data_IF_484255387774
#
_entry.id   IF_484255387774
#
_cell.length_a   1.000
_cell.length_b   1.000
_cell.length_c   1.000
_cell.angle_alpha   90.00
_cell.angle_beta   90.00
_cell.angle_gamma   90.00
#
_symmetry.space_group_name_H-M   'P 1'
#
loop_
_entity.id
_entity.type
_entity.pdbx_description
1 polymer ?
#
# COMPACT_ATOMS: atom_id res chain seq x y z
N UNK A 1 -2.95 29.99 1.49
CA UNK A 1 -2.29 28.68 1.10
C UNK A 1 -3.67 28.04 0.71
N UNK A 2 -4.84 28.53 0.93
CA UNK A 2 -5.71 27.59 0.74
C UNK A 2 -6.17 28.61 -1.32
N UNK A 3 -6.12 29.27 -1.68
CA UNK A 3 -6.24 29.68 -2.74
C UNK A 3 -4.99 28.82 -3.57
N UNK A 4 -4.29 27.73 -3.15
CA UNK A 4 -3.79 27.21 -4.36
C UNK A 4 -3.98 25.87 -4.47
N UNK A 5 -4.70 25.24 -3.44
CA UNK A 5 -5.82 24.05 -3.28
C UNK A 5 -6.55 23.86 -4.27
N UNK A 6 -7.24 25.18 -4.11
CA UNK A 6 -8.69 24.51 -5.13
C UNK A 6 -8.53 24.89 -6.37
N UNK A 7 -7.27 25.45 -6.81
CA UNK A 7 -7.00 26.14 -8.36
C UNK A 7 -5.82 24.45 -8.63
N UNK A 8 -5.71 23.74 -7.68
CA UNK A 8 -5.21 22.01 -8.47
C UNK A 8 -6.55 20.92 -7.94
N UNK A 9 -7.46 21.58 -7.87
CA UNK A 9 -8.64 20.40 -7.49
C UNK A 9 -8.83 19.70 -6.76
N UNK A 10 -7.79 20.33 -5.20
CA UNK A 10 -7.56 19.10 -4.15
C UNK A 10 -9.18 18.42 -3.54
N UNK A 11 -8.85 16.87 -3.70
CA UNK A 11 -9.89 16.86 -2.22
C UNK A 11 -9.12 15.32 -1.99
N UNK A 12 -10.01 15.73 -0.40
CA UNK A 12 -9.09 14.73 0.59
C UNK A 12 -10.59 13.84 0.83
N UNK A 13 -10.29 12.49 1.41
CA UNK A 13 -11.60 11.65 2.15
C UNK A 13 -10.45 10.89 3.17
N UNK A 14 -10.83 10.64 4.13
CA UNK A 14 -10.15 9.97 5.52
C UNK A 14 -11.01 8.15 5.55
N UNK A 15 -10.21 7.46 5.76
CA UNK A 15 -10.97 6.41 6.93
C UNK A 15 -9.87 6.25 7.93
N UNK A 16 -10.87 6.20 9.25
CA UNK A 16 -9.97 6.05 10.52
C UNK A 16 -11.03 4.47 10.88
N UNK A 17 -9.72 3.64 11.02
CA UNK A 17 -9.80 2.27 11.82
C UNK A 17 -9.30 2.45 13.43
N UNK A 18 -10.08 1.93 14.62
CA UNK A 18 -9.84 1.99 15.80
C UNK A 18 -10.40 0.40 16.78
N UNK A 19 -9.44 0.03 17.12
CA UNK A 19 -9.96 -1.17 17.69
C UNK A 19 -10.38 -0.69 19.03
N UNK A 20 -11.81 -1.59 19.22
CA UNK A 20 -12.23 -1.42 20.59
C UNK A 20 -11.94 -2.15 21.56
N UNK A 21 -11.97 -1.40 23.04
CA UNK A 21 -11.86 -2.27 24.48
C UNK A 21 -12.83 -2.78 24.94
N UNK A 22 -13.45 -4.27 24.05
CA UNK A 22 -14.32 -4.71 24.68
C UNK A 22 -13.85 -5.82 25.45
N UNK A 23 -14.62 -6.73 26.47
CA UNK A 23 -13.97 -7.82 27.08
C UNK A 23 -14.05 -9.32 26.11
N UNK A 24 -14.50 -9.44 24.89
CA UNK A 24 -13.98 -10.61 24.15
C UNK A 24 -13.63 -9.95 22.85
N UNK A 25 -13.59 -10.60 21.42
CA UNK A 25 -13.05 -10.48 19.97
C UNK A 25 -14.60 -10.51 19.57
N UNK A 26 -14.50 -10.08 18.40
CA UNK A 26 -16.16 -9.48 17.51
C UNK A 26 -17.25 -11.01 17.40
N UNK A 27 -16.70 -12.08 17.21
CA UNK A 27 -17.08 -13.41 16.77
C UNK A 27 -16.46 -14.51 17.50
N UNK A 28 -16.41 -14.48 19.09
CA UNK A 28 -15.59 -15.36 19.87
C UNK A 28 -15.52 -14.74 21.23
N UNK A 29 -15.18 -15.62 22.16
CA UNK A 29 -15.32 -15.50 23.52
C UNK A 29 -13.73 -15.67 23.95
N UNK A 30 -12.63 -15.32 23.04
CA UNK A 30 -11.36 -15.24 23.37
C UNK A 30 -10.73 -13.59 23.52
N UNK A 31 -9.95 -13.20 24.55
CA UNK A 31 -9.51 -12.15 25.01
C UNK A 31 -8.75 -11.28 23.79
N UNK A 32 -9.18 -9.95 23.73
CA UNK A 32 -8.76 -9.31 23.01
C UNK A 32 -7.48 -8.81 23.04
N UNK A 33 -6.43 -9.61 23.34
CA UNK A 33 -4.96 -9.29 23.98
C UNK A 33 -3.92 -9.91 23.37
N UNK A 34 -2.57 -9.11 22.95
CA UNK A 34 -1.99 -9.27 21.97
C UNK A 34 -0.51 -10.07 23.11
N UNK A 35 0.06 -11.21 22.60
CA UNK A 35 0.98 -12.24 23.17
C UNK A 35 2.52 -12.14 22.77
N UNK A 36 3.35 -12.18 23.35
CA UNK A 36 4.70 -12.24 23.02
C UNK A 36 5.60 -12.89 23.40
N UNK A 37 5.17 -14.31 24.35
CA UNK A 37 5.64 -15.70 24.34
C UNK A 37 5.28 -16.48 23.69
N UNK A 38 6.13 -17.56 23.49
CA UNK A 38 5.81 -18.60 22.34
C UNK A 38 4.66 -19.01 22.51
N UNK A 39 4.39 -19.43 21.24
CA UNK A 39 3.08 -20.19 20.57
C UNK A 39 2.52 -21.52 21.07
N UNK A 40 1.41 -21.31 21.68
CA UNK A 40 0.81 -22.96 22.44
C UNK A 40 0.73 -23.79 20.96
N UNK A 41 0.35 -23.32 19.96
CA UNK A 41 0.03 -24.09 18.73
C UNK A 41 0.94 -23.68 17.56
N UNK A 42 1.05 -23.62 16.32
CA UNK A 42 1.30 -23.40 15.57
C UNK A 42 0.61 -24.36 14.10
N UNK A 43 -0.04 -23.52 12.83
CA UNK A 43 -0.47 -24.33 11.58
C UNK A 43 0.25 -23.99 10.54
N UNK A 44 -0.03 -24.26 9.15
CA UNK A 44 0.42 -24.05 7.73
C UNK A 44 -1.27 -23.91 7.06
N UNK A 45 -1.22 -22.92 6.78
CA UNK A 45 -2.37 -22.89 5.42
C UNK A 45 -1.92 -22.14 4.62
N UNK A 46 -2.40 -22.58 3.66
CA UNK A 46 -2.58 -21.65 2.06
C UNK A 46 -3.91 -21.34 1.80
N UNK A 47 -3.95 -20.14 1.01
CA UNK A 47 -5.22 -19.54 0.50
C UNK A 47 -5.20 -19.69 -0.50
N UNK A 48 -6.43 -19.80 -1.03
CA UNK A 48 -7.29 -20.26 -2.82
C UNK A 48 -7.83 -19.00 -3.33
N UNK A 49 -7.48 -18.40 -4.91
CA UNK A 49 -8.65 -17.65 -4.95
C UNK A 49 -9.75 -18.41 -5.45
N UNK A 50 -11.12 -17.74 -5.58
CA UNK A 50 -12.53 -18.08 -6.18
C UNK A 50 -12.84 -17.92 -7.21
N UNK A 51 -13.16 -18.45 -8.03
CA UNK A 51 -14.18 -17.65 -9.39
C UNK A 51 -15.38 -17.07 -9.05
N UNK A 52 -15.50 -16.33 -9.60
CA UNK A 52 -17.20 -15.71 -9.90
C UNK A 52 -17.67 -16.57 -10.50
N UNK A 53 -19.24 -15.93 -10.49
CA UNK A 53 -20.20 -17.15 -11.58
C UNK A 53 -19.75 -16.72 -12.43
N UNK A 54 -18.86 -15.97 -13.53
CA UNK A 54 -18.45 -15.93 -14.77
C UNK A 54 -17.33 -16.46 -14.55
N UNK A 55 -16.69 -17.33 -13.80
CA UNK A 55 -15.52 -17.93 -13.82
C UNK A 55 -14.68 -17.39 -14.10
N UNK A 56 -14.17 -15.67 -13.50
CA UNK A 56 -13.51 -15.14 -13.49
C UNK A 56 -12.81 -14.97 -12.14
N UNK A 57 -11.83 -15.03 -11.87
CA UNK A 57 -10.76 -14.55 -10.51
C UNK A 57 -10.46 -13.17 -10.61
N UNK A 58 -10.57 -12.70 -9.55
CA UNK A 58 -9.95 -11.55 -8.88
C UNK A 58 -8.42 -11.42 -9.58
N UNK A 59 -7.95 -10.69 -10.03
CA UNK A 59 -6.57 -10.38 -10.13
C UNK A 59 -5.69 -10.16 -9.16
N UNK A 60 -5.75 -9.61 -7.91
CA UNK A 60 -4.91 -9.26 -7.33
C UNK A 60 -5.22 -10.81 -6.43
N UNK A 61 -5.79 -11.18 -6.02
CA UNK A 61 -6.57 -12.76 -5.24
C UNK A 61 -5.67 -13.73 -6.13
N UNK A 62 -5.42 -13.69 -7.11
CA UNK A 62 -4.65 -14.58 -8.74
C UNK A 62 -3.04 -14.04 -8.32
N UNK A 63 -2.56 -12.89 -8.58
CA UNK A 63 -1.23 -12.35 -8.24
C UNK A 63 -0.76 -12.96 -6.86
N UNK A 64 -1.63 -12.82 -5.71
CA UNK A 64 -1.04 -13.27 -4.75
C UNK A 64 -1.04 -14.74 -4.18
N UNK A 65 -1.89 -15.30 -4.91
CA UNK A 65 -1.48 -17.00 -4.85
C UNK A 65 -0.32 -17.33 -5.97
N UNK A 66 -0.01 -16.71 -6.80
CA UNK A 66 0.99 -17.08 -8.05
C UNK A 66 2.52 -17.22 -7.04
N UNK A 67 2.69 -16.05 -5.79
CA UNK A 67 3.16 -16.04 -5.31
C UNK A 67 3.63 -17.15 -4.38
N UNK A 68 3.28 -18.08 -4.46
CA UNK A 68 2.76 -19.69 -3.56
C UNK A 68 3.36 -19.44 -2.21
N UNK A 69 3.09 -18.54 -1.71
CA UNK A 69 3.53 -18.20 -0.27
C UNK A 69 2.63 -19.29 1.09
N UNK A 70 3.02 -19.75 1.94
CA UNK A 70 2.22 -20.47 2.68
C UNK A 70 2.44 -19.78 3.76
N UNK A 71 1.23 -19.59 4.78
CA UNK A 71 0.84 -18.67 6.21
C UNK A 71 1.29 -19.55 7.05
N UNK A 72 2.28 -19.16 8.25
CA UNK A 72 1.72 -20.04 9.40
C UNK A 72 1.16 -19.09 10.58
N UNK A 73 0.76 -20.12 11.25
CA UNK A 73 -0.01 -19.04 12.01
C UNK A 73 -0.07 -19.53 13.53
N UNK A 74 0.43 -18.91 14.23
CA UNK A 74 0.95 -19.29 15.78
C UNK A 74 -0.52 -18.23 17.28
N UNK A 75 -1.13 -19.09 17.76
CA UNK A 75 -2.05 -19.80 18.76
C UNK A 75 -1.51 -18.88 19.90
N UNK A 76 -2.13 -18.12 20.66
CA UNK A 76 -1.65 -18.70 22.54
C UNK A 76 -3.91 -18.81 22.50
N UNK A 77 -3.62 -19.35 23.80
CA UNK A 77 -4.75 -20.25 24.14
C UNK A 77 -5.95 -19.33 24.45
N UNK A 78 -5.29 -18.23 24.75
CA UNK A 78 -5.93 -16.72 25.63
C UNK A 78 -6.56 -16.05 24.76
N UNK A 79 -6.14 -15.56 23.67
CA UNK A 79 -5.96 -15.25 22.28
C UNK A 79 -6.90 -15.32 21.06
N UNK A 80 -6.59 -16.64 20.98
CA UNK A 80 -7.26 -17.08 19.87
C UNK A 80 -7.78 -18.63 20.33
N UNK A 81 -9.04 -18.98 19.84
CA UNK A 81 -9.98 -20.61 19.70
C UNK A 81 -9.79 -20.69 18.31
N UNK A 82 -10.61 -21.85 17.70
CA UNK A 82 -10.95 -22.55 16.62
C UNK A 82 -11.82 -21.60 15.50
N UNK A 83 -12.04 -20.35 16.15
CA UNK A 83 -13.23 -19.10 15.28
C UNK A 83 -12.12 -18.61 14.68
N UNK A 84 -10.69 -18.29 14.87
CA UNK A 84 -9.83 -17.35 14.75
C UNK A 84 -8.51 -18.55 13.84
N UNK A 85 -8.90 -19.83 14.10
CA UNK A 85 -8.36 -20.95 13.18
C UNK A 85 -9.00 -21.35 12.10
N UNK A 86 -10.42 -21.02 11.79
CA UNK A 86 -11.49 -21.11 10.58
C UNK A 86 -11.67 -22.91 11.02
N UNK A 87 -11.56 -23.51 11.81
CA UNK A 87 -12.10 -24.45 12.63
C UNK A 87 -13.28 -25.24 12.92
N UNK A 88 -14.26 -24.13 13.09
CA UNK A 88 -15.57 -23.39 14.07
C UNK A 88 -16.01 -22.00 13.60
N UNK A 89 -17.69 -22.39 12.82
CA UNK A 89 -18.23 -21.46 12.61
C UNK A 89 -18.07 -19.91 13.84
N UNK A 90 -18.34 -18.85 13.50
CA UNK A 90 -18.46 -17.80 13.92
C UNK A 90 -19.55 -18.10 14.89
N UNK A 91 -19.10 -16.93 15.99
CA UNK A 91 -20.34 -17.13 17.28
C UNK A 91 -21.25 -15.84 16.92
N UNK A 92 -22.61 -15.73 17.66
CA UNK A 92 -22.98 -14.34 17.29
C UNK A 92 -22.06 -13.22 17.60
N UNK A 93 -22.58 -11.90 16.96
CA UNK A 93 -21.74 -10.78 16.74
C UNK A 93 -21.85 -10.10 18.78
N UNK A 94 -20.38 -9.54 18.70
CA UNK A 94 -20.41 -9.07 19.69
C UNK A 94 -21.17 -7.70 20.24
N UNK A 95 -22.10 -7.82 21.38
CA UNK A 95 -23.02 -6.93 21.85
C UNK A 95 -22.52 -4.91 22.00
N UNK A 96 -21.15 -5.43 23.10
CA UNK A 96 -20.01 -4.34 23.22
C UNK A 96 -19.84 -3.94 22.10
N UNK A 97 -19.10 -4.18 21.64
CA UNK A 97 -18.44 -3.80 19.94
C UNK A 97 -19.47 -2.94 19.36
N UNK A 98 -20.76 -3.23 19.24
CA UNK A 98 -22.50 -2.98 18.81
C UNK A 98 -22.18 -1.79 19.30
N UNK A 99 -22.59 -1.79 20.31
CA UNK A 99 -23.08 -0.45 21.43
C UNK A 99 -21.82 0.57 21.18
N UNK A 100 -20.69 -0.12 21.27
CA UNK A 100 -19.84 0.58 20.74
C UNK A 100 -19.79 1.93 19.96
N UNK A 101 -19.99 1.24 18.95
CA UNK A 101 -20.19 1.88 17.51
C UNK A 101 -21.27 2.45 17.33
N UNK A 102 -22.25 1.84 17.60
CA UNK A 102 -24.19 2.92 17.89
C UNK A 102 -23.58 3.86 18.71
N UNK A 103 -22.62 4.43 19.57
CA UNK A 103 -22.82 5.09 20.56
C UNK A 103 -21.53 6.83 19.46
N UNK A 104 -20.75 5.98 19.05
CA UNK A 104 -19.60 6.52 18.54
C UNK A 104 -20.98 7.06 17.12
N UNK A 105 -20.94 6.67 16.27
CA UNK A 105 -22.18 7.01 15.45
C UNK A 105 -22.85 7.89 16.00
N UNK A 106 -23.92 7.83 16.92
CA UNK A 106 -24.65 8.95 17.29
C UNK A 106 -23.92 9.65 17.99
N UNK A 107 -22.67 10.13 18.02
CA UNK A 107 -22.26 11.15 18.17
C UNK A 107 -22.00 11.77 17.17
N UNK A 108 -21.30 11.10 15.98
CA UNK A 108 -21.47 11.25 14.82
C UNK A 108 -22.51 12.29 13.95
N UNK A 109 -23.69 12.22 14.76
CA UNK A 109 -25.36 12.52 13.92
C UNK A 109 -25.27 11.58 12.53
N UNK A 110 -25.15 10.19 12.95
CA UNK A 110 -24.99 9.49 12.09
C UNK A 110 -26.21 8.12 11.99
N UNK A 111 -27.11 7.72 11.07
CA UNK A 111 -28.50 7.05 11.01
C UNK A 111 -28.12 5.82 11.27
N UNK A 112 -28.37 4.66 12.62
CA UNK A 112 -28.16 3.54 12.49
C UNK A 112 -29.40 2.86 11.88
N UNK A 113 -28.24 1.94 11.15
CA UNK A 113 -29.48 0.88 10.53
C UNK A 113 -30.87 -0.01 11.18
N UNK A 114 -31.57 -0.10 10.30
CA UNK A 114 -32.50 -1.27 11.31
C UNK A 114 -32.17 -2.76 11.44
N UNK A 115 -31.20 -3.19 10.40
CA UNK A 115 -30.56 -4.61 11.03
C UNK A 115 -29.19 -4.44 10.34
N UNK A 116 -28.45 -5.05 11.18
CA UNK A 116 -27.15 -5.77 11.04
C UNK A 116 -27.29 -7.11 10.18
N UNK A 117 -26.12 -6.45 8.62
CA UNK A 117 -26.09 -7.79 7.95
C UNK A 117 -24.25 -8.11 7.98
N UNK A 118 -23.34 -9.06 8.62
CA UNK A 118 -22.51 -9.54 8.49
C UNK A 118 -22.11 -9.76 7.01
N UNK A 119 -21.35 -9.21 6.22
CA UNK A 119 -20.88 -9.31 4.78
C UNK A 119 -18.78 -10.12 5.24
N UNK A 120 -18.65 -10.45 3.85
CA UNK A 120 -17.18 -10.97 3.97
C UNK A 120 -16.74 -10.09 2.90
N UNK A 121 -15.50 -9.69 3.47
CA UNK A 121 -14.60 -8.42 2.36
C UNK A 121 -13.84 -9.50 2.38
N UNK A 122 -13.26 -9.91 0.68
CA UNK A 122 -12.36 -10.88 0.78
C UNK A 122 -10.86 -10.22 0.75
N UNK A 123 -9.92 -10.96 1.81
CA UNK A 123 -9.10 -10.69 2.11
C UNK A 123 -7.66 -11.93 1.80
N UNK A 124 -6.85 -12.14 0.96
CA UNK A 124 -6.44 -12.68 0.53
C UNK A 124 -4.83 -13.01 0.70
N UNK A 125 -4.00 -11.73 1.76
CA UNK A 125 -2.33 -12.16 2.22
C UNK A 125 -2.05 -13.09 2.99
N UNK A 126 -2.93 -13.20 3.63
CA UNK A 126 -3.01 -14.42 4.53
C UNK A 126 -3.31 -13.60 6.27
N UNK A 127 -3.48 -12.50 5.89
CA UNK A 127 -3.71 -11.93 7.47
C UNK A 127 -5.80 -12.40 7.97
N UNK A 128 -5.93 -12.56 7.34
CA UNK A 128 -7.36 -13.45 7.62
C UNK A 128 -7.71 -15.10 7.54
N UNK A 129 -7.53 -15.82 8.17
CA UNK A 129 -7.33 -17.15 7.97
C UNK A 129 -8.84 -17.95 7.08
N UNK A 130 -9.62 -17.56 7.40
CA UNK A 130 -11.00 -17.41 6.18
C UNK A 130 -10.69 -17.24 5.33
N UNK A 131 -9.57 -16.33 4.70
CA UNK A 131 -9.50 -15.90 3.44
C UNK A 131 -10.85 -14.46 2.85
N UNK A 132 -10.97 -14.05 4.75
CA UNK A 132 -12.16 -12.92 4.08
C UNK A 132 -12.13 -12.11 5.33
N UNK A 133 -12.36 -10.89 5.58
CA UNK A 133 -13.12 -10.01 6.66
C UNK A 133 -14.12 -10.10 7.10
N UNK A 134 -14.79 -10.01 8.06
CA UNK A 134 -16.09 -9.77 8.70
C UNK A 134 -16.61 -8.27 8.88
N UNK A 135 -16.96 -8.19 7.53
CA UNK A 135 -17.60 -6.38 8.35
C UNK A 135 -18.94 -6.67 8.16
N UNK A 136 -19.20 -5.16 9.13
CA UNK A 136 -20.94 -4.94 8.95
C UNK A 136 -20.89 -3.41 8.80
N UNK A 137 -22.02 -3.16 8.57
CA UNK A 137 -22.92 -1.55 8.46
C UNK A 137 -23.23 -1.55 9.46
N UNK A 138 -23.09 -0.17 10.43
CA UNK A 138 -24.07 0.02 11.69
C UNK A 138 -24.87 1.26 11.45
N UNK A 139 -23.97 2.12 11.05
CA UNK A 139 -24.64 3.61 10.74
C UNK A 139 -24.03 3.96 9.32
N UNK A 140 -24.92 4.76 8.98
CA UNK A 140 -24.68 5.61 7.54
C UNK A 140 -24.77 7.29 7.75
N UNK A 141 -25.06 8.25 6.81
CA UNK A 141 -25.46 9.82 6.49
C UNK A 141 -25.15 10.19 7.64
N UNK A 142 -23.84 10.67 8.37
CA UNK A 142 -23.32 10.96 9.49
C UNK A 142 -22.77 12.63 8.84
N UNK A 143 -22.31 13.06 9.83
CA UNK A 143 -21.73 14.18 9.76
C UNK A 143 -21.18 14.83 11.04
N UNK A 144 -19.81 15.16 11.22
CA UNK A 144 -19.00 15.76 12.36
C UNK A 144 -18.99 17.88 11.45
N UNK A 145 -18.90 18.77 12.67
CA UNK A 145 -18.09 20.04 12.37
C UNK A 145 -16.71 20.18 12.98
N UNK A 146 -15.94 20.74 11.59
CA UNK A 146 -14.80 21.92 11.56
C UNK A 146 -14.98 23.20 11.83
N UNK A 147 -14.66 23.72 12.96
CA UNK A 147 -15.34 25.14 12.45
C UNK A 147 -17.03 25.31 12.28
N UNK A 148 -16.69 26.30 11.27
CA UNK A 148 -18.11 26.30 10.75
C UNK A 148 -18.40 25.06 9.59
N UNK A 149 -17.65 24.21 9.03
CA UNK A 149 -17.76 23.41 8.30
C UNK A 149 -18.37 22.12 8.22
N UNK A 150 -19.01 21.54 7.70
CA UNK A 150 -19.54 19.94 8.01
C UNK A 150 -18.82 19.31 7.04
N UNK A 151 -18.39 18.17 7.55
CA UNK A 151 -17.60 16.97 7.25
C UNK A 151 -19.05 15.58 7.00
N UNK A 152 -19.44 15.58 5.92
CA UNK A 152 -19.67 14.13 6.10
C UNK A 152 -19.52 12.90 6.61
N UNK A 153 -19.99 12.09 7.42
CA UNK A 153 -19.10 10.84 7.18
C UNK A 153 -20.42 9.85 7.10
N UNK A 154 -19.86 9.25 5.60
CA UNK A 154 -20.55 8.47 4.50
C UNK A 154 -20.87 6.99 5.49
N UNK A 155 -20.16 6.29 6.32
CA UNK A 155 -20.48 5.25 6.97
C UNK A 155 -19.37 4.97 8.74
N UNK A 156 -20.14 4.37 9.35
CA UNK A 156 -19.77 3.63 9.79
C UNK A 156 -19.37 2.10 10.30
N UNK A 157 -18.75 1.36 10.05
CA UNK A 157 -18.38 -0.16 10.13
C UNK A 157 -18.33 -0.83 11.44
N UNK A 158 -18.10 -1.80 11.62
CA UNK A 158 -17.62 -2.86 12.88
C UNK A 158 -17.70 -3.59 11.74
N UNK A 159 -15.76 -4.53 11.89
CA UNK A 159 -15.34 -5.59 11.74
C UNK A 159 -14.37 -6.07 12.32
N UNK A 160 -13.70 -6.96 11.84
CA UNK A 160 -12.58 -7.91 12.50
C UNK A 160 -11.39 -7.23 12.10
N UNK A 161 -10.39 -6.62 13.58
CA UNK A 161 -9.02 -6.93 13.39
C UNK A 161 -8.54 -7.46 12.23
N UNK A 162 -7.10 -7.33 11.68
CA UNK A 162 -6.43 -8.70 10.69
C UNK A 162 -5.47 -9.31 11.89
N UNK A 163 -4.74 -10.54 11.27
CA UNK A 163 -3.94 -11.30 12.29
C UNK A 163 -2.36 -10.13 12.33
N UNK A 164 -1.41 -10.62 12.79
CA UNK A 164 -0.05 -9.39 12.83
C UNK A 164 0.53 -10.48 12.20
N UNK A 165 1.59 -9.86 11.06
CA UNK A 165 2.64 -10.70 10.36
C UNK A 165 3.64 -9.97 11.47
N UNK A 166 4.44 -10.73 11.71
CA UNK A 166 5.33 -11.16 12.16
C UNK A 166 6.35 -11.65 12.16
N UNK A 167 6.75 -11.81 10.83
CA UNK A 167 7.77 -12.72 10.38
C UNK A 167 7.80 -12.81 8.44
N UNK A 168 9.07 -12.89 7.95
CA UNK A 168 8.64 -13.29 6.43
C UNK A 168 10.12 -14.41 6.55
N UNK A 169 9.64 -15.79 6.01
CA UNK A 169 10.58 -16.97 6.59
C UNK A 169 10.85 -17.31 4.88
N UNK A 170 11.89 -17.90 5.16
CA UNK A 170 12.54 -18.61 4.04
C UNK A 170 12.17 -17.96 2.29
N UNK A 171 12.92 -17.16 2.17
CA UNK A 171 12.87 -16.33 1.61
C UNK A 171 12.02 -15.93 0.62
N UNK A 172 11.25 -15.24 1.21
CA UNK A 172 9.94 -15.07 0.88
C UNK A 172 8.14 -16.38 0.84
N UNK A 173 9.20 -17.54 1.08
CA UNK A 173 7.72 -18.74 1.02
C UNK A 173 7.21 -18.66 2.26
N UNK A 174 7.17 -18.46 3.14
CA UNK A 174 6.43 -18.17 4.37
C UNK A 174 6.13 -17.20 5.22
N UNK A 175 4.67 -16.87 5.18
CA UNK A 175 4.57 -15.74 6.16
C UNK A 175 4.12 -15.96 7.53
N UNK A 176 4.65 -15.16 8.60
CA UNK A 176 4.41 -15.76 9.91
C UNK A 176 3.44 -14.81 10.43
N UNK A 177 2.44 -15.12 10.92
CA UNK A 177 1.55 -14.47 11.57
C UNK A 177 0.80 -14.73 12.84
N UNK A 178 0.63 -13.86 13.87
CA UNK A 178 0.11 -14.07 14.87
C UNK A 178 -1.91 -13.86 15.32
N UNK A 179 -2.32 -14.83 16.05
CA UNK A 179 -3.90 -14.52 15.55
C UNK A 179 -4.27 -14.35 16.70
N UNK A 180 -3.91 -13.22 17.62
CA UNK A 180 -3.65 -12.63 18.75
C UNK A 180 -4.39 -11.30 18.55
N UNK A 181 -4.39 -10.78 17.59
CA UNK A 181 -5.00 -9.40 16.84
C UNK A 181 -6.09 -10.03 16.34
N UNK A 182 -6.24 -11.24 15.40
CA UNK A 182 -7.47 -11.38 14.57
C UNK A 182 -8.68 -11.66 15.36
N UNK A 183 -10.00 -10.94 14.52
CA UNK A 183 -10.86 -10.71 14.93
C UNK A 183 -11.34 -9.61 16.66
N UNK A 184 -10.03 -8.97 16.97
CA UNK A 184 -10.39 -8.20 17.79
C UNK A 184 -11.54 -6.77 17.38
N UNK A 185 -12.55 -6.93 17.53
CA UNK A 185 -13.70 -5.43 16.88
C UNK A 185 -12.98 -4.39 16.76
N UNK A 186 -13.19 -3.68 15.79
CA UNK A 186 -12.56 -2.51 15.02
C UNK A 186 -13.41 -1.69 14.28
N UNK A 187 -13.87 -0.35 14.63
CA UNK A 187 -14.91 0.28 14.00
C UNK A 187 -13.89 1.42 12.83
N UNK A 188 -14.59 0.96 11.68
CA UNK A 188 -13.90 1.62 10.45
C UNK A 188 -15.13 3.09 10.00
N UNK A 189 -14.59 4.10 10.29
CA UNK A 189 -15.11 5.70 9.80
C UNK A 189 -15.10 6.35 8.69
N UNK A 190 -15.73 6.09 7.76
CA UNK A 190 -15.05 6.85 6.48
C UNK A 190 -15.78 8.31 6.29
N UNK A 191 -15.19 9.27 5.64
CA UNK A 191 -15.58 10.75 5.32
C UNK A 191 -15.66 11.16 3.90
N UNK A 192 -17.02 11.66 3.48
CA UNK A 192 -16.99 11.85 2.18
C UNK A 192 -15.47 12.59 1.66
N UNK A 193 -15.37 12.62 0.49
CA UNK A 193 -13.90 13.44 -0.34
C UNK A 193 -14.17 14.93 -0.29
N UNK A 194 -14.81 15.82 0.48
CA UNK A 194 -15.09 17.10 0.87
C UNK A 194 -13.77 17.94 1.68
N UNK A 195 -12.89 16.98 1.71
CA UNK A 195 -11.90 18.40 2.51
C UNK A 195 -10.65 18.54 1.35
N UNK A 196 -10.44 19.88 1.77
CA UNK A 196 -9.77 20.55 0.68
C UNK A 196 -8.15 21.26 1.35
N UNK A 197 -7.78 20.81 2.18
CA UNK A 197 -6.76 21.00 3.02
C UNK A 197 -5.98 20.29 3.75
N UNK A 198 -4.79 20.04 3.82
CA UNK A 198 -3.79 19.25 4.67
C UNK A 198 -4.21 19.20 6.22
N UNK A 199 -3.98 20.58 6.42
CA UNK A 199 -4.01 20.87 8.08
C UNK A 199 -5.78 20.86 8.17
N UNK A 200 -7.00 21.27 7.87
CA UNK A 200 -8.24 20.80 7.83
C UNK A 200 -8.14 18.94 7.83
N UNK A 201 -7.90 18.47 6.77
CA UNK A 201 -7.71 17.05 7.04
C UNK A 201 -7.17 16.27 8.41
N UNK A 202 -5.86 16.92 8.97
CA UNK A 202 -5.64 16.74 10.39
C UNK A 202 -6.64 16.90 11.23
N UNK A 203 -7.54 18.40 11.17
CA UNK A 203 -8.32 18.78 11.87
C UNK A 203 -9.23 17.77 12.39
N UNK A 204 -10.12 16.93 11.15
CA UNK A 204 -10.74 16.26 10.71
C UNK A 204 -10.78 15.02 11.81
N UNK A 205 -9.39 14.11 11.28
CA UNK A 205 -8.96 13.13 11.72
C UNK A 205 -8.75 13.46 13.36
N UNK A 206 -8.37 14.69 13.89
CA UNK A 206 -8.49 14.60 15.33
C UNK A 206 -9.99 14.83 16.18
N UNK A 207 -10.89 15.25 15.65
CA UNK A 207 -12.40 15.55 15.79
C UNK A 207 -12.83 14.15 15.91
N UNK A 208 -12.44 13.71 15.23
CA UNK A 208 -12.93 11.93 14.84
C UNK A 208 -12.45 10.99 16.14
N UNK A 209 -11.01 11.11 16.24
CA UNK A 209 -10.29 10.89 17.09
C UNK A 209 -10.46 11.00 18.74
N UNK A 210 -10.64 12.39 18.62
CA UNK A 210 -11.37 12.82 20.11
C UNK A 210 -12.67 12.12 20.26
N UNK A 211 -14.23 11.80 19.23
CA UNK A 211 -15.21 11.36 19.49
C UNK A 211 -15.06 9.58 19.81
N UNK A 212 -14.23 9.19 19.00
CA UNK A 212 -13.69 7.59 19.38
C UNK A 212 -13.26 7.50 21.26
N UNK A 213 -12.38 8.82 21.26
CA UNK A 213 -12.12 8.59 22.96
C UNK A 213 -13.19 8.68 23.46
N UNK A 214 -13.73 9.92 23.31
CA UNK A 214 -15.29 10.33 24.64
C UNK A 214 -16.05 9.34 24.75
N UNK A 215 -16.34 7.78 23.56
CA UNK A 215 -16.70 6.41 24.16
C UNK A 215 -16.66 5.81 25.77
N UNK A 216 -15.48 6.12 25.50
CA UNK A 216 -14.00 5.57 27.12
C UNK A 216 -14.10 4.27 26.64
N UNK A 217 -14.53 3.35 25.05
CA UNK A 217 -14.21 2.25 25.03
C UNK A 217 -13.47 2.16 23.93
N UNK A 218 -12.86 2.44 23.67
CA UNK A 218 -11.38 2.14 22.65
C UNK A 218 -10.12 1.80 23.57
N UNK A 219 -9.49 0.83 22.97
CA UNK A 219 -8.42 0.64 23.02
C UNK A 219 -7.12 1.83 22.45
N UNK A 220 -6.02 1.84 23.70
CA UNK A 220 -5.25 2.77 23.65
C UNK A 220 -3.64 2.66 23.65
N UNK A 221 -2.93 3.26 22.85
CA UNK A 221 -1.34 2.82 22.26
C UNK A 221 -1.16 2.60 20.81
N UNK A 222 0.26 1.86 20.74
CA UNK A 222 0.54 1.95 19.34
C UNK A 222 -0.06 1.39 18.32
N UNK A 223 -0.40 1.35 17.44
CA UNK A 223 -0.65 0.35 16.73
C UNK A 223 -2.61 -0.02 16.29
N UNK A 224 -3.27 0.88 17.79
CA UNK A 224 -4.33 0.55 17.86
C UNK A 224 -5.37 1.62 17.14
N UNK A 225 -4.82 2.61 16.55
CA UNK A 225 -5.65 2.85 15.50
C UNK A 225 -4.89 3.55 14.21
N UNK A 226 -5.59 3.28 12.83
CA UNK A 226 -5.14 3.68 11.91
C UNK A 226 -5.52 4.31 10.90
N UNK A 227 -5.05 5.30 10.47
CA UNK A 227 -5.57 6.40 9.46
C UNK A 227 -5.22 6.10 7.80
N UNK A 228 -6.20 5.60 6.89
CA UNK A 228 -5.81 5.63 5.83
C UNK A 228 -6.75 7.13 4.90
N UNK A 229 -5.59 7.98 4.04
CA UNK A 229 -5.99 9.11 3.60
C UNK A 229 -6.03 8.45 1.68
N UNK A 230 -7.04 8.96 1.32
CA UNK A 230 -7.59 9.10 0.37
C UNK A 230 -7.59 10.46 -0.66
N UNK A 231 -6.58 10.84 -1.33
CA UNK A 231 -5.99 11.95 -1.67
C UNK A 231 -5.89 12.14 -3.83
N UNK A 232 -7.12 12.79 -4.25
CA UNK A 232 -7.20 13.32 -5.89
C UNK A 232 -6.90 14.80 -5.64
N UNK A 233 -6.03 14.60 -6.90
CA UNK A 233 -6.14 16.35 -7.83
C UNK A 233 -7.02 16.17 -9.32
N UNK A 234 -7.38 17.54 -9.50
CA UNK A 234 -7.79 17.62 -10.86
C UNK A 234 -7.41 16.76 -12.27
N UNK A 235 -5.73 16.79 -12.39
CA UNK A 235 -5.33 16.38 -13.50
C UNK A 235 -4.48 15.22 -12.67
N UNK A 236 -4.85 14.88 -11.74
CA UNK A 236 -4.17 13.91 -11.10
C UNK A 236 -4.20 12.63 -11.07
N UNK A 237 -4.14 11.70 -9.94
CA UNK A 237 -5.33 10.62 -9.53
C UNK A 237 -5.54 10.01 -8.31
N UNK A 238 -6.75 9.26 -8.41
CA UNK A 238 -6.88 9.18 -6.62
C UNK A 238 -5.96 8.12 -5.95
N UNK A 239 -5.26 8.54 -5.07
CA UNK A 239 -4.35 7.82 -4.40
C UNK A 239 -4.81 7.27 -3.04
N UNK A 240 -4.79 6.13 -2.74
CA UNK A 240 -4.90 5.64 -1.34
C UNK A 240 -3.40 5.63 -0.50
N UNK A 241 -3.76 6.11 0.59
CA UNK A 241 -2.37 5.92 1.46
C UNK A 241 -2.22 5.18 2.89
N UNK A 242 -2.33 4.35 2.92
CA UNK A 242 -2.45 3.26 4.02
C UNK A 242 -1.90 3.56 5.58
N UNK A 243 -2.21 3.48 6.42
CA UNK A 243 -1.49 3.35 7.76
C UNK A 243 -0.97 4.37 8.06
N UNK A 244 -1.66 5.62 8.63
CA UNK A 244 -0.82 6.44 9.19
C UNK A 244 -1.34 6.51 10.66
N UNK A 245 -0.39 6.23 11.40
CA UNK A 245 -0.74 6.31 13.07
C UNK A 245 -0.32 7.32 13.35
N UNK A 246 0.66 8.35 13.34
CA UNK A 246 0.48 10.02 14.08
C UNK A 246 -0.39 10.93 13.34
N UNK A 247 -1.49 11.43 13.92
CA UNK A 247 -1.98 13.03 13.88
C UNK A 247 -0.96 13.41 13.07
N UNK A 248 -0.09 14.37 13.75
CA UNK A 248 0.49 15.38 12.86
C UNK A 248 1.00 14.71 11.59
N UNK A 249 1.66 13.89 11.50
CA UNK A 249 1.55 13.04 10.34
C UNK A 249 1.01 13.15 8.84
N UNK A 250 -0.26 13.66 9.03
CA UNK A 250 -1.35 13.15 8.14
C UNK A 250 -1.46 14.78 7.22
N UNK A 251 -0.89 15.62 7.89
CA UNK A 251 -0.98 16.97 6.85
C UNK A 251 0.80 16.62 5.98
N UNK A 252 2.02 16.70 6.83
CA UNK A 252 2.90 16.36 5.98
C UNK A 252 2.50 14.96 4.98
N UNK A 253 2.44 13.83 5.19
CA UNK A 253 1.63 13.15 4.13
C UNK A 253 1.05 13.33 3.02
N UNK A 254 0.00 14.36 3.34
CA UNK A 254 -1.01 14.91 2.13
C UNK A 254 -0.31 16.05 1.35
N UNK A 255 0.58 16.91 2.00
CA UNK A 255 1.45 17.66 1.62
C UNK A 255 2.37 17.11 0.87
N UNK A 256 3.13 15.96 1.05
CA UNK A 256 3.97 15.41 0.01
C UNK A 256 3.48 14.68 -1.03
N UNK A 257 2.07 13.91 -0.88
CA UNK A 257 1.46 13.51 -2.10
C UNK A 257 1.05 14.42 -3.01
N UNK A 258 0.88 16.02 -2.70
CA UNK A 258 0.54 16.46 -3.35
C UNK A 258 2.01 17.29 -4.20
N UNK A 259 3.07 17.21 -3.60
CA UNK A 259 3.95 17.46 -4.61
C UNK A 259 4.46 16.46 -5.30
N UNK A 260 4.30 15.25 -5.44
CA UNK A 260 4.53 13.99 -5.69
C UNK A 260 3.52 13.77 -6.87
N UNK A 261 2.65 14.41 -6.97
CA UNK A 261 1.38 14.09 -8.00
C UNK A 261 1.63 15.85 -8.80
N UNK A 262 2.13 16.62 -8.62
CA UNK A 262 2.51 17.64 -9.19
C UNK A 262 3.51 18.01 -10.12
N UNK A 263 4.28 16.68 -9.24
CA UNK A 263 5.69 16.93 -10.15
C UNK A 263 5.69 15.89 -10.98
N UNK A 264 4.94 14.69 -11.03
CA UNK A 264 4.57 13.75 -12.27
C UNK A 264 3.76 14.43 -12.97
N UNK A 265 3.05 15.46 -13.02
CA UNK A 265 2.21 16.09 -13.80
C UNK A 265 3.06 16.92 -14.68
N UNK A 266 3.80 17.94 -14.52
CA UNK A 266 5.48 18.27 -14.79
C UNK A 266 6.13 17.54 -15.26
N UNK A 267 6.43 16.36 -15.29
CA UNK A 267 7.48 15.59 -16.22
C UNK A 267 6.32 14.89 -17.02
N UNK A 268 5.26 14.47 -17.03
CA UNK A 268 4.24 14.31 -18.37
C UNK A 268 3.65 15.34 -19.30
N UNK A 269 3.81 16.41 -18.61
CA UNK A 269 3.77 17.42 -19.71
C UNK A 269 4.98 17.85 -20.56
N UNK A 270 5.98 18.16 -19.86
CA UNK A 270 7.52 17.61 -20.67
C UNK A 270 7.82 16.61 -21.68
N UNK A 271 7.26 15.12 -21.13
CA UNK A 271 7.81 14.30 -21.96
C UNK A 271 6.30 14.29 -22.98
N UNK A 272 5.27 14.99 -22.80
CA UNK A 272 4.83 15.28 -24.35
C UNK A 272 4.95 16.45 -25.01
N UNK A 273 5.80 17.07 -24.28
CA UNK A 273 6.49 18.36 -25.15
C UNK A 273 7.28 17.93 -25.73
N UNK A 274 8.18 17.09 -25.81
CA UNK A 274 9.54 16.59 -26.47
C UNK A 274 8.89 14.63 -27.61
N UNK A 275 7.19 15.05 -27.73
CA UNK A 275 6.48 14.26 -28.13
C UNK A 275 6.77 12.66 -27.92
N UNK A 276 7.31 12.02 -26.38
CA UNK A 276 7.14 11.27 -26.35
C UNK A 276 6.36 10.31 -26.06
N UNK A 277 5.74 9.38 -26.52
CA UNK A 277 4.59 8.52 -26.66
C UNK A 277 4.85 7.04 -25.94
N UNK A 278 3.89 6.43 -25.30
CA UNK A 278 3.83 5.47 -24.62
C UNK A 278 3.88 4.01 -26.12
N UNK A 279 3.97 4.10 -27.06
CA UNK A 279 4.59 3.66 -28.20
C UNK A 279 6.40 3.64 -28.75
N UNK A 280 6.80 4.82 -27.96
CA UNK A 280 7.99 4.80 -27.89
C UNK A 280 9.07 4.39 -27.36
N UNK A 281 8.30 3.83 -26.28
CA UNK A 281 8.88 2.93 -25.17
C UNK A 281 8.51 1.12 -25.74
N UNK A 282 10.17 0.70 -26.05
CA UNK A 282 9.94 -0.91 -26.15
C UNK A 282 10.73 -1.45 -25.62
N UNK A 283 9.68 -2.74 -25.33
CA UNK A 283 10.11 -4.08 -24.29
C UNK A 283 11.70 -5.00 -25.02
N UNK A 284 12.51 -4.14 -25.22
CA UNK A 284 13.73 -4.81 -25.86
C UNK A 284 14.91 -4.90 -24.73
N UNK A 285 14.96 -6.27 -24.15
CA UNK A 285 16.05 -6.63 -22.94
C UNK A 285 16.84 -7.50 -23.84
N UNK A 286 18.24 -6.55 -23.54
CA UNK A 286 19.62 -6.61 -23.76
C UNK A 286 20.28 -7.56 -23.10
N UNK A 287 20.89 -8.32 -22.98
CA UNK A 287 21.57 -9.30 -22.12
C UNK A 287 23.03 -8.12 -22.44
N UNK A 288 23.63 -7.46 -21.32
CA UNK A 288 24.97 -6.81 -20.82
C UNK A 288 25.78 -6.89 -19.52
N UNK A 289 25.11 -8.34 -19.20
CA UNK A 289 26.08 -9.01 -18.49
C UNK A 289 28.06 -9.43 -18.80
N UNK A 290 28.27 -9.05 -19.79
CA UNK A 290 29.56 -8.94 -20.21
C UNK A 290 30.60 -7.81 -20.22
N UNK A 291 29.61 -7.16 -19.80
CA UNK A 291 30.28 -5.81 -19.85
C UNK A 291 30.60 -5.19 -18.19
N UNK A 292 29.64 -6.11 -17.74
CA UNK A 292 30.17 -6.26 -15.77
C UNK A 292 31.05 -6.95 -15.34
N UNK A 293 31.39 -7.94 -16.10
CA UNK A 293 32.29 -9.46 -15.65
C UNK A 293 33.62 -9.08 -14.40
N UNK A 294 34.03 -7.79 -14.60
CA UNK A 294 35.17 -7.05 -13.92
C UNK A 294 34.90 -6.28 -12.79
N UNK A 295 33.08 -5.68 -12.95
CA UNK A 295 32.77 -4.34 -11.95
C UNK A 295 32.89 -4.34 -10.30
N UNK A 296 33.42 -3.57 -10.55
CA UNK A 296 33.62 -3.22 -8.60
C UNK A 296 32.08 -3.08 -8.13
N UNK A 297 30.96 -3.20 -8.70
CA UNK A 297 29.73 -3.28 -8.11
C UNK A 297 29.65 -4.67 -7.03
N UNK A 298 29.90 -4.26 -6.08
CA UNK A 298 29.48 -5.25 -5.00
C UNK A 298 28.07 -5.95 -5.17
N UNK A 299 26.92 -5.19 -5.99
CA UNK A 299 25.53 -5.61 -5.85
C UNK A 299 25.87 -6.90 -7.03
N UNK A 300 26.15 -6.10 -7.93
CA UNK A 300 25.86 -6.56 -9.44
C UNK A 300 27.23 -8.06 -9.06
N UNK A 301 28.33 -7.56 -8.75
CA UNK A 301 29.58 -8.96 -8.99
C UNK A 301 28.55 -10.02 -7.99
N UNK A 302 27.84 -9.86 -7.15
CA UNK A 302 27.42 -11.17 -5.93
C UNK A 302 26.31 -11.80 -7.25
N UNK A 303 25.57 -11.25 -7.74
CA UNK A 303 25.22 -11.30 -8.46
C UNK A 303 25.37 -12.68 -9.50
N UNK A 304 26.20 -12.23 -10.17
CA UNK A 304 27.21 -12.96 -10.98
C UNK A 304 27.47 -13.67 -10.32
N UNK A 305 28.37 -14.28 -9.34
CA UNK A 305 28.43 -14.98 -8.74
C UNK A 305 27.66 -16.23 -8.31
N UNK A 306 26.25 -15.75 -7.79
CA UNK A 306 24.93 -16.89 -8.12
C UNK A 306 24.19 -17.42 -9.63
N UNK A 307 25.27 -17.09 -10.88
CA UNK A 307 24.98 -17.36 -12.47
C UNK A 307 23.54 -16.58 -12.39
N UNK A 308 23.57 -15.23 -12.37
CA UNK A 308 22.88 -14.69 -12.43
C UNK A 308 23.13 -13.65 -13.71
N UNK A 309 22.47 -12.92 -14.36
CA UNK A 309 22.62 -12.63 -15.81
C UNK A 309 21.86 -10.71 -15.37
N UNK A 310 23.09 -9.95 -16.08
CA UNK A 310 22.64 -8.22 -16.08
C UNK A 310 21.48 -8.05 -17.35
N UNK A 311 20.84 -7.42 -17.51
CA UNK A 311 19.39 -7.08 -18.43
C UNK A 311 19.33 -5.49 -18.30
N UNK A 312 19.38 -4.81 -19.20
CA UNK A 312 19.39 -3.57 -19.58
C UNK A 312 17.95 -3.25 -20.81
N UNK A 313 17.63 -2.25 -20.29
CA UNK A 313 16.23 -1.57 -21.57
C UNK A 313 16.82 -0.32 -21.90
N UNK A 314 16.64 0.19 -22.98
CA UNK A 314 16.86 2.04 -23.36
C UNK A 314 15.21 2.66 -23.25
N UNK A 315 15.66 3.40 -22.27
CA UNK A 315 13.99 4.28 -21.93
C UNK A 315 14.04 5.15 -22.85
N UNK A 316 13.56 5.53 -24.25
CA UNK A 316 13.49 6.61 -24.86
C UNK A 316 13.44 8.16 -23.99
N UNK A 317 13.91 9.32 -24.81
CA UNK A 317 14.08 10.62 -24.11
C UNK A 317 13.71 10.38 -22.34
N UNK A 318 13.81 9.86 -21.68
CA UNK A 318 13.96 9.48 -20.13
C UNK A 318 15.14 10.40 -19.86
N UNK A 319 16.39 10.73 -20.40
CA UNK A 319 17.24 11.19 -19.96
C UNK A 319 17.72 12.32 -18.87
N UNK A 320 17.48 12.39 -17.59
CA UNK A 320 17.65 13.24 -16.34
C UNK A 320 16.36 12.52 -15.87
N UNK A 321 15.47 12.60 -16.34
CA UNK A 321 14.34 12.32 -15.53
C UNK A 321 13.88 11.57 -14.74
N UNK A 322 14.30 10.78 -14.47
CA UNK A 322 14.45 9.24 -13.44
C UNK A 322 15.46 9.49 -12.13
N UNK A 323 16.75 10.60 -12.14
CA UNK A 323 16.52 11.55 -11.11
C UNK A 323 16.08 13.03 -10.40
N UNK A 324 14.97 12.98 -10.89
CA UNK A 324 13.95 14.45 -10.90
C UNK A 324 13.20 13.96 -9.43
N UNK A 325 13.58 15.07 -8.55
CA UNK A 325 12.57 14.65 -7.10
C UNK A 325 11.02 14.42 -6.99
N UNK A 326 10.27 13.61 -6.94
CA UNK A 326 8.78 14.16 -6.43
C UNK A 326 8.31 14.64 -5.23
N UNK A 327 9.05 14.31 -4.41
CA UNK A 327 8.56 14.45 -2.91
C UNK A 327 9.85 14.53 -2.19
N UNK A 328 10.44 15.09 -0.56
CA UNK A 328 11.62 15.29 -0.19
C UNK A 328 12.75 14.01 -0.11
N UNK A 329 13.30 13.28 -0.66
CA UNK A 329 14.66 12.36 -0.74
C UNK A 329 14.04 11.32 -1.87
N UNK A 330 12.95 11.40 -2.54
CA UNK A 330 12.46 10.36 -3.11
C UNK A 330 12.22 11.04 -4.69
N UNK A 331 12.83 10.17 -5.75
CA UNK A 331 12.59 10.49 -7.17
C UNK A 331 11.69 9.71 -8.23
N UNK A 332 11.39 10.19 -9.24
CA UNK A 332 10.81 9.10 -9.99
C UNK A 332 12.01 7.64 -10.53
N UNK A 333 12.73 7.79 -10.56
CA UNK A 333 13.61 6.21 -10.63
C UNK A 333 13.29 5.75 -9.27
N UNK A 334 12.73 6.19 -7.70
CA UNK A 334 12.73 5.68 -6.91
C UNK A 334 11.30 4.56 -6.97
N UNK A 335 10.53 5.23 -7.62
CA UNK A 335 8.92 5.01 -8.01
C UNK A 335 9.15 3.63 -8.77
N UNK A 336 9.65 4.33 -10.12
CA UNK A 336 10.30 2.72 -10.89
C UNK A 336 10.49 1.84 -10.40
N UNK A 337 11.49 1.99 -9.45
CA UNK A 337 12.69 0.95 -8.54
C UNK A 337 11.04 0.34 -7.61
N UNK A 338 10.48 0.83 -6.86
CA UNK A 338 8.97 0.22 -6.61
C UNK A 338 8.41 -0.74 -7.19
N UNK A 339 7.75 -0.27 -8.17
CA UNK A 339 6.99 -1.32 -9.29
C UNK A 339 7.88 -2.75 -9.42
N UNK A 340 9.46 -2.04 -9.93
CA UNK A 340 10.29 -3.46 -10.27
C UNK A 340 10.87 -4.48 -9.02
N UNK A 341 10.55 -3.79 -7.93
CA UNK A 341 10.55 -4.76 -6.60
C UNK A 341 9.22 -5.67 -6.59
N UNK A 342 8.20 -4.84 -6.87
CA UNK A 342 7.47 -5.77 -6.62
C UNK A 342 6.64 -6.60 -7.53
N UNK A 343 7.05 -6.41 -9.03
CA UNK A 343 6.56 -7.29 -10.27
C UNK A 343 7.81 -8.08 -10.40
N UNK A 344 8.76 -7.55 -10.02
CA UNK A 344 9.81 -8.36 -10.67
C UNK A 344 10.75 -9.71 -9.41
N UNK A 345 10.53 -9.12 -8.14
CA UNK A 345 11.28 -9.52 -6.87
C UNK A 345 12.65 -9.68 -7.18
N UNK A 346 12.76 -8.31 -7.78
CA UNK A 346 14.19 -7.90 -7.40
C UNK A 346 14.65 -7.14 -6.01
N UNK A 347 16.00 -6.73 -6.12
CA UNK A 347 16.63 -6.21 -5.23
C UNK A 347 16.27 -4.78 -5.48
N UNK A 348 16.28 -4.30 -6.32
CA UNK A 348 16.29 -2.68 -6.32
C UNK A 348 16.47 -2.95 -8.22
N UNK A 349 16.26 -1.60 -9.10
CA UNK A 349 17.32 -1.21 -10.28
C UNK A 349 18.47 -0.51 -10.44
N UNK A 350 19.39 -0.28 -11.58
CA UNK A 350 19.88 0.60 -11.72
C UNK A 350 19.53 1.50 -13.09
N UNK A 351 19.92 2.88 -12.69
CA UNK A 351 19.35 3.98 -14.38
C UNK A 351 20.78 4.93 -14.60
N UNK A 352 20.89 5.02 -15.42
CA UNK A 352 22.18 5.94 -16.18
C UNK A 352 21.80 7.50 -15.58
N UNK A 353 20.71 7.94 -14.94
CA UNK A 353 20.86 9.19 -14.33
C UNK A 353 21.10 9.00 -12.86
N UNK A 354 21.69 8.07 -12.45
CA UNK A 354 22.50 7.75 -10.83
C UNK A 354 23.49 7.66 -11.11
N UNK A 355 24.37 7.82 -12.11
CA UNK A 355 25.70 7.19 -12.50
C UNK A 355 26.38 8.18 -12.92
N UNK A 356 27.75 8.46 -12.52
CA UNK A 356 29.06 7.33 -12.30
C UNK A 356 28.13 7.09 -10.61
N UNK A 357 28.01 5.70 -9.72
CA UNK A 357 27.55 5.47 -8.50
C UNK A 357 28.13 4.04 -8.05
N UNK A 358 27.72 3.46 -7.12
CA UNK A 358 28.02 2.08 -6.24
C UNK A 358 29.48 1.19 -7.11
N UNK A 359 30.50 2.06 -7.46
CA UNK A 359 31.42 1.74 -8.21
C UNK A 359 31.16 1.18 -9.70
N UNK A 360 30.42 1.72 -10.50
CA UNK A 360 30.11 1.44 -11.26
C UNK A 360 31.02 2.52 -12.26
N UNK A 361 31.97 2.15 -13.18
CA UNK A 361 32.84 2.79 -13.80
C UNK A 361 32.24 3.87 -14.98
N UNK A 362 32.82 5.21 -15.58
CA UNK A 362 32.11 5.65 -16.87
C UNK A 362 32.33 4.91 -18.03
N UNK A 363 33.69 4.10 -18.03
CA UNK A 363 33.48 3.30 -18.99
C UNK A 363 32.79 1.98 -19.46
N UNK A 364 32.01 1.24 -17.96
CA UNK A 364 31.27 0.49 -18.01
C UNK A 364 29.86 1.08 -18.64
N UNK A 365 29.40 1.88 -18.24
CA UNK A 365 27.88 3.28 -18.82
C UNK A 365 28.42 3.90 -19.98
N UNK A 366 29.36 3.69 -20.63
CA UNK A 366 29.80 4.33 -22.22
C UNK A 366 29.44 2.88 -23.10
N UNK A 367 29.66 1.74 -22.40
CA UNK A 367 29.75 0.32 -23.07
C UNK A 367 28.36 0.12 -23.33
N UNK A 368 27.61 0.32 -21.67
CA UNK A 368 26.26 0.36 -22.01
C UNK A 368 25.13 1.24 -22.33
N UNK A 369 25.56 1.92 -22.83
CA UNK A 369 24.82 3.24 -23.90
C UNK A 369 25.02 2.34 -25.20
N UNK A 370 26.72 2.39 -25.67
CA UNK A 370 26.38 1.79 -26.93
C UNK A 370 25.89 0.72 -27.17
N UNK A 371 25.66 -0.55 -26.23
CA UNK A 371 24.97 -1.69 -26.51
C UNK A 371 23.68 -1.74 -26.71
N UNK A 372 23.11 -0.42 -25.90
CA UNK A 372 21.57 -0.53 -25.65
C UNK A 372 20.97 0.31 -26.89
N UNK A 373 21.73 1.08 -27.30
CA UNK A 373 21.97 1.82 -28.70
C UNK A 373 21.03 3.47 -28.29
N UNK A 374 21.56 3.56 -27.04
CA UNK A 374 20.97 4.97 -26.49
C UNK A 374 21.45 6.24 -26.81
N UNK A 375 20.85 7.37 -27.14
CA UNK A 375 21.68 8.44 -27.30
C UNK A 375 21.51 9.02 -25.47
N UNK A 376 22.24 10.84 -26.00
CA UNK A 376 22.33 11.36 -24.72
C UNK A 376 21.14 12.16 -24.18
N UNK A 377 19.87 11.64 -24.88
CA UNK A 377 18.54 11.93 -24.59
C UNK A 377 17.96 11.13 -24.21
N UNK A 378 18.32 9.55 -24.11
CA UNK A 378 17.72 8.28 -23.27
C UNK A 378 18.74 7.64 -22.07
N UNK A 379 17.89 7.55 -21.52
CA UNK A 379 18.32 6.91 -20.03
C UNK A 379 18.18 5.44 -20.19
N UNK A 380 19.13 4.70 -19.90
CA UNK A 380 18.88 3.39 -19.42
C UNK A 380 18.94 2.76 -18.04
N UNK A 381 18.07 1.34 -18.00
CA UNK A 381 17.80 1.19 -16.67
C UNK A 381 18.27 -0.62 -16.80
N UNK A 382 18.82 -1.14 -16.04
CA UNK A 382 19.35 -2.31 -16.10
C UNK A 382 18.97 -2.96 -14.64
N UNK A 383 19.25 -3.99 -14.68
CA UNK A 383 19.06 -5.16 -13.32
C UNK A 383 20.07 -6.64 -13.50
N UNK A 384 20.50 -6.91 -12.37
CA UNK A 384 21.30 -8.11 -12.29
C UNK A 384 20.71 -9.25 -11.12
N UNK A 385 19.90 -9.97 -12.29
CA UNK A 385 19.00 -10.83 -11.19
C UNK A 385 18.88 -12.36 -12.01
N UNK A 386 18.34 -13.03 -11.87
CA UNK A 386 17.60 -14.26 -12.32
C UNK A 386 17.01 -13.75 -14.03
N UNK A 387 17.09 -14.63 -15.04
CA UNK A 387 16.47 -13.90 -16.23
C UNK A 387 15.11 -14.01 -16.30
N UNK A 388 14.34 -14.56 -15.72
CA UNK A 388 12.92 -14.31 -15.40
C UNK A 388 12.70 -13.31 -14.36
N UNK A 389 13.20 -12.76 -13.16
CA UNK A 389 13.14 -11.52 -12.39
C UNK A 389 13.29 -10.50 -13.25
N UNK A 390 14.55 -10.56 -13.69
CA UNK A 390 14.95 -9.73 -14.75
C UNK A 390 14.19 -8.91 -15.41
N UNK A 391 13.79 -9.85 -16.08
CA UNK A 391 12.70 -9.40 -17.63
C UNK A 391 11.23 -8.78 -17.11
N UNK A 392 10.78 -9.74 -15.57
CA UNK A 392 9.88 -8.97 -15.38
C UNK A 392 9.93 -7.82 -14.09
N UNK A 393 10.92 -7.70 -13.90
CA UNK A 393 11.18 -6.50 -13.60
C UNK A 393 11.19 -4.82 -14.49
N UNK A 394 11.98 -5.36 -15.51
CA UNK A 394 12.24 -4.44 -16.66
C UNK A 394 11.41 -4.06 -17.77
N UNK A 395 9.64 -5.28 -17.77
CA UNK A 395 8.56 -4.84 -18.10
C UNK A 395 8.00 -3.91 -17.13
N UNK A 396 8.31 -3.98 -15.93
CA UNK A 396 7.75 -3.31 -14.53
C UNK A 396 8.04 -1.84 -15.41
N UNK A 397 8.99 -1.66 -15.49
CA UNK A 397 10.38 -0.25 -15.35
C UNK A 397 9.32 0.38 -16.22
N UNK A 398 9.24 -0.48 -17.64
CA UNK A 398 8.52 0.03 -19.05
C UNK A 398 6.89 0.24 -19.00
N UNK A 399 6.35 -0.29 -18.13
CA UNK A 399 4.67 0.07 -17.62
C UNK A 399 4.99 1.52 -17.30
N UNK A 400 5.88 1.39 -15.55
CA UNK A 400 5.89 2.44 -14.83
C UNK A 400 6.40 4.02 -15.88
N UNK A 401 7.12 3.98 -16.67
CA UNK A 401 7.46 4.85 -17.62
C UNK A 401 6.64 5.25 -18.89
N UNK A 402 5.51 4.14 -19.24
CA UNK A 402 4.64 4.72 -20.08
C UNK A 402 3.00 5.74 -19.13
N UNK A 403 2.94 4.57 -17.78
CA UNK A 403 2.61 5.63 -16.91
C UNK A 403 2.63 6.83 -16.85
N UNK A 404 4.06 7.62 -16.21
CA UNK A 404 4.44 8.41 -16.45
C UNK A 404 4.28 9.38 -17.52
N UNK A 405 4.24 8.91 -18.66
CA UNK A 405 4.28 9.90 -19.75
C UNK A 405 2.46 10.44 -19.65
N UNK A 406 1.67 9.74 -19.20
CA UNK A 406 0.16 9.67 -19.24
C UNK A 406 -0.06 10.86 -18.47
N UNK A 407 0.51 10.47 -16.91
CA UNK A 407 0.15 11.30 -15.95
C UNK A 407 0.95 10.55 -14.22
N UNK A 408 -0.11 10.39 -13.34
CA UNK A 408 -0.34 10.04 -12.39
C UNK A 408 -1.00 9.13 -12.50
N UNK A 409 0.02 7.66 -12.00
CA UNK A 409 -1.17 6.21 -11.86
C UNK A 409 -1.84 5.90 -10.46
N UNK A 410 -2.95 5.70 -10.50
CA UNK A 410 -3.58 5.58 -9.35
C UNK A 410 -3.40 4.23 -8.84
N UNK A 411 -3.30 4.18 -7.21
CA UNK A 411 -2.34 2.78 -6.58
C UNK A 411 -2.55 3.27 -5.49
N UNK A 412 -2.42 2.36 -4.20
CA UNK A 412 -2.37 2.27 -3.26
C UNK A 412 -1.17 2.23 -2.50
N UNK A 413 -0.52 3.48 -1.48
CA UNK A 413 0.54 3.15 -0.78
C UNK A 413 0.70 3.52 0.40
N UNK A 414 1.82 2.89 0.77
CA UNK A 414 2.04 2.87 2.43
C UNK A 414 2.89 4.48 2.60
N UNK A 415 2.44 5.13 4.02
CA UNK A 415 2.98 5.76 4.56
C UNK A 415 4.27 5.52 5.37
N UNK A 416 5.06 6.32 5.23
CA UNK A 416 6.58 6.11 5.95
C UNK A 416 6.75 6.93 7.10
N UNK A 417 7.69 6.71 8.22
CA UNK A 417 7.36 7.59 9.22
C UNK A 417 8.35 9.15 8.85
N UNK A 418 8.73 9.12 8.39
CA UNK A 418 9.28 10.72 7.85
C UNK A 418 7.94 11.60 6.64
N UNK A 419 6.88 11.17 6.74
CA UNK A 419 5.59 11.34 5.67
C UNK A 419 5.51 10.91 4.52
N UNK A 420 6.68 10.36 4.02
CA UNK A 420 6.96 10.19 2.28
C UNK A 420 5.65 8.84 1.88
N UNK A 421 5.55 8.83 0.98
CA UNK A 421 4.54 7.58 0.70
C UNK A 421 5.40 6.78 -0.31
N UNK A 422 5.42 5.52 -0.41
CA UNK A 422 5.96 4.32 -0.92
C UNK A 422 4.77 3.20 -1.84
N UNK A 423 5.08 3.28 -3.59
CA UNK A 423 4.08 1.83 -3.62
C UNK A 423 3.76 0.66 -2.98
N UNK A 424 2.43 0.13 -2.64
CA UNK A 424 2.33 -0.77 -2.19
C UNK A 424 1.47 -1.96 -3.64
N UNK A 425 0.42 -1.63 -4.31
CA UNK A 425 0.25 -2.54 -4.55
C UNK A 425 -0.93 -1.50 -6.03
N UNK A 426 -1.64 -2.59 -6.80
CA UNK A 426 -2.54 -1.16 -7.69
C UNK A 426 -3.40 -1.10 -7.06
N UNK A 427 -4.38 0.05 -7.09
CA UNK A 427 -5.86 0.37 -6.50
C UNK A 427 -6.55 -1.05 -6.49
N UNK A 428 -7.55 -1.53 -5.68
CA UNK A 428 -8.58 -2.27 -5.76
C UNK A 428 -9.45 -2.30 -6.85
N UNK A 429 -10.33 -2.63 -7.22
CA UNK A 429 -11.26 -2.74 -7.98
C UNK A 429 -12.48 -2.15 -7.62
#
# INVERSE_FOLDING_TARGET
>A
MLHKYSEIGLKIGLEIHQQLNTSTKLFCNCKPILFKEDADLTFLRRLRPTQSELGQVDPAAFFEFKKGIAMRYEINKESACLVEMDEEPPHPLNEEAVETVLTAALMMNAKPVDEIHVMRKTVIDGSNTTGFQRTCVIAMDGWIKIGEKIIPIQHASLEEDAARKTAIEKNGKITRYRLDRLGIPLIEIATAPVIYSPQEAQSVALVLGQILRDTGKVMRGLGTIRQDLNISLEKGALIEIKGVQELELISVVLDYEIKRQLNLIKISEELKAKSITDNSLNRNFIDVTYIFKETRCKIIKNSLKKKNRVYAVKIKGFAGFLKRELMPKFRLGTEIADRARYWGKVGGIFHTDEMPAYNITNQEILLLKEKTKASEQDAVVFVADSTENSKAALNAVIDRCKEAIIGVPAETRNANPNGTSRYMRPRPG
#
